data_IF_361323952283
#
_entry.id   IF_361323952283
#
_cell.length_a   1.000
_cell.length_b   1.000
_cell.length_c   1.000
_cell.angle_alpha   90.00
_cell.angle_beta   90.00
_cell.angle_gamma   90.00
#
_symmetry.space_group_name_H-M   'P 1'
#
loop_
_entity.id
_entity.type
_entity.pdbx_description
1 polymer ?
#
# COMPACT_ATOMS: atom_id res chain seq x y z
N UNK A 1 -8.51 17.79 18.34
CA UNK A 1 -9.13 17.87 18.08
C UNK A 1 -8.79 18.41 16.99
N UNK A 2 -8.58 18.65 16.13
CA UNK A 2 -8.31 19.22 15.24
C UNK A 2 -7.52 18.04 13.92
N UNK A 3 -6.83 16.71 15.05
CA UNK A 3 -5.93 16.40 14.27
C UNK A 3 -5.97 14.95 12.90
N UNK A 4 -7.86 14.86 13.05
CA UNK A 4 -8.14 13.95 12.27
C UNK A 4 -7.42 14.81 10.52
N UNK A 5 -7.35 15.40 10.68
CA UNK A 5 -7.01 15.82 8.74
C UNK A 5 -5.66 15.32 8.46
N UNK A 6 -4.39 14.77 9.34
CA UNK A 6 -3.42 14.74 9.60
C UNK A 6 -3.50 13.33 8.48
N UNK A 7 -2.82 13.02 7.52
CA UNK A 7 -2.52 12.02 6.41
C UNK A 7 -0.96 11.62 6.77
N UNK A 8 -0.85 10.50 6.24
CA UNK A 8 0.82 10.01 5.77
C UNK A 8 -0.09 9.39 4.55
N UNK A 9 1.37 9.88 3.79
CA UNK A 9 1.33 9.94 2.15
C UNK A 9 2.40 8.50 2.20
N UNK A 10 1.53 7.20 1.71
CA UNK A 10 2.27 5.82 1.53
C UNK A 10 2.38 5.18 -0.41
N UNK A 11 3.09 4.64 -0.41
CA UNK A 11 3.56 4.19 -1.74
C UNK A 11 3.01 2.57 -2.35
N UNK A 12 2.67 2.45 -3.51
CA UNK A 12 2.27 1.42 -4.11
C UNK A 12 3.58 0.25 -3.77
N UNK A 13 3.66 -0.44 -3.22
CA UNK A 13 5.18 -1.21 -2.86
C UNK A 13 5.36 -3.01 -3.74
N UNK A 14 3.98 -3.30 -3.39
CA UNK A 14 3.46 -4.89 -3.80
C UNK A 14 1.93 -5.13 -4.05
N UNK A 15 2.18 -6.23 -4.89
CA UNK A 15 0.79 -6.16 -5.17
C UNK A 15 0.56 -7.73 -5.53
N UNK A 16 -0.52 -8.36 -4.59
CA UNK A 16 -0.30 -10.16 -4.92
C UNK A 16 -2.02 -10.14 -5.35
N UNK A 17 -2.33 -11.10 -5.57
CA UNK A 17 -3.48 -11.63 -6.55
C UNK A 17 -3.71 -13.21 -6.14
N UNK A 18 -5.07 -13.34 -5.76
CA UNK A 18 -5.36 -14.37 -4.47
C UNK A 18 -6.59 -14.66 -5.61
N UNK A 19 -6.00 -15.92 -6.03
CA UNK A 19 -7.37 -16.46 -7.33
C UNK A 19 -7.59 -17.58 -6.48
N UNK A 20 -7.53 -17.57 -5.02
CA UNK A 20 -8.32 -19.27 -4.69
C UNK A 20 -9.90 -19.56 -4.92
N UNK A 21 -11.16 -18.52 -4.72
CA UNK A 21 -11.72 -18.35 -4.52
C UNK A 21 -12.49 -17.22 -4.69
N UNK A 22 -11.80 -16.26 -4.48
CA UNK A 22 -12.93 -15.09 -4.29
C UNK A 22 -12.05 -13.89 -5.60
N UNK A 23 -10.81 -14.34 -5.77
CA UNK A 23 -10.30 -13.27 -6.90
C UNK A 23 -9.99 -11.97 -6.25
N UNK A 24 -9.30 -11.69 -5.33
CA UNK A 24 -8.80 -10.70 -4.28
C UNK A 24 -7.93 -10.32 -5.25
N UNK A 25 -7.34 -9.03 -5.32
CA UNK A 25 -6.76 -8.52 -5.54
C UNK A 25 -6.06 -7.60 -3.93
N UNK A 26 -4.66 -7.64 -3.66
CA UNK A 26 -4.58 -7.17 -2.32
C UNK A 26 -3.42 -6.71 -2.57
N UNK A 27 -3.13 -5.26 -2.12
CA UNK A 27 -2.03 -3.84 -2.29
C UNK A 27 -1.56 -3.60 -1.08
N UNK A 28 -0.30 -3.49 -0.98
CA UNK A 28 0.68 -3.08 0.25
C UNK A 28 1.03 -1.28 -0.32
N UNK A 29 0.95 -1.04 0.74
CA UNK A 29 1.50 0.81 0.56
C UNK A 29 2.48 1.11 1.54
N UNK A 30 3.46 1.89 1.72
CA UNK A 30 4.68 1.91 2.70
C UNK A 30 4.75 2.83 2.39
N UNK A 31 5.33 3.43 3.93
CA UNK A 31 5.54 5.08 3.86
C UNK A 31 7.00 4.45 3.89
N UNK A 32 7.56 5.78 2.94
CA UNK A 32 9.01 6.42 2.15
C UNK A 32 10.41 5.36 3.03
N UNK A 33 10.28 5.81 4.24
CA UNK A 33 10.80 4.86 4.90
C UNK A 33 10.96 3.27 5.13
N UNK A 34 10.15 2.70 4.98
CA UNK A 34 9.24 1.15 4.49
C UNK A 34 9.24 1.00 6.33
N UNK A 35 8.64 1.75 7.07
CA UNK A 35 8.44 1.35 8.81
C UNK A 35 7.22 0.88 8.97
N UNK A 36 6.27 1.58 7.88
CA UNK A 36 4.57 1.19 8.41
C UNK A 36 4.15 1.13 6.65
N UNK A 37 3.39 0.46 6.86
CA UNK A 37 2.36 -0.14 5.30
C UNK A 37 0.68 -0.11 5.86
N UNK A 38 0.52 0.00 4.65
CA UNK A 38 -1.47 0.09 4.59
C UNK A 38 -1.17 -0.99 3.64
N UNK A 39 -2.34 -1.77 4.16
CA UNK A 39 -2.92 -2.87 3.16
C UNK A 39 -4.55 -2.52 2.63
N UNK A 40 -4.64 -2.94 1.63
CA UNK A 40 -5.80 -3.03 1.24
C UNK A 40 -5.74 -4.05 0.30
N UNK A 41 -7.40 -4.53 0.28
CA UNK A 41 -8.16 -6.19 -0.45
C UNK A 41 -9.25 -5.06 -1.30
N UNK A 42 -9.21 -5.94 -2.00
CA UNK A 42 -10.40 -5.81 -3.51
C UNK A 42 -10.86 -6.46 -3.74
N UNK A 43 -12.00 -7.03 -3.81
CA UNK A 43 -12.78 -8.06 -4.94
C UNK A 43 -12.69 -8.05 -6.63
N UNK A 44 -11.90 -8.54 -7.31
CA UNK A 44 -12.09 -8.52 -8.79
C UNK A 44 -13.56 -9.03 -8.95
N UNK A 45 -14.41 -7.92 -9.26
CA UNK A 45 -15.62 -8.33 -9.74
C UNK A 45 -16.15 -8.72 -10.89
N UNK A 46 -15.50 -8.30 -11.96
CA UNK A 46 -15.65 -8.00 -13.09
C UNK A 46 -14.53 -7.37 -13.92
N UNK A 47 -13.91 -7.86 -14.87
CA UNK A 47 -12.79 -7.92 -15.98
C UNK A 47 -12.98 -6.12 -16.30
N UNK A 48 -14.48 -6.08 -16.36
CA UNK A 48 -14.72 -4.98 -16.99
C UNK A 48 -14.15 -3.26 -15.67
N UNK A 49 -14.11 -4.06 -14.40
CA UNK A 49 -13.52 -2.75 -13.62
C UNK A 49 -11.88 -2.14 -13.88
N UNK A 50 -11.68 -1.45 -14.94
CA UNK A 50 -10.38 -1.28 -15.01
C UNK A 50 -10.14 0.34 -14.34
N UNK A 51 -10.59 -0.34 -13.14
CA UNK A 51 -10.09 1.30 -12.21
C UNK A 51 -8.41 1.01 -12.08
N UNK A 52 -7.78 2.46 -12.36
CA UNK A 52 -6.47 1.81 -12.15
C UNK A 52 -5.77 1.93 -10.80
N UNK A 53 -5.41 1.26 -10.35
CA UNK A 53 -4.41 1.51 -8.52
C UNK A 53 -3.76 2.55 -8.60
N UNK A 54 -3.48 3.46 -7.90
CA UNK A 54 -2.84 4.71 -7.47
C UNK A 54 -1.79 4.09 -6.83
N UNK A 55 -0.17 4.61 -7.64
CA UNK A 55 0.72 4.41 -7.29
C UNK A 55 0.72 5.18 -5.51
N UNK A 56 -0.09 6.05 -4.91
CA UNK A 56 0.53 7.11 -3.52
C UNK A 56 -0.73 7.26 -3.14
N UNK A 57 -1.08 6.97 -1.98
CA UNK A 57 -2.51 7.12 -1.38
C UNK A 57 -2.18 8.02 0.28
N UNK A 58 -3.11 8.83 0.50
CA UNK A 58 -2.83 9.18 1.88
C UNK A 58 -3.94 8.82 2.60
N UNK A 59 -3.31 7.99 3.68
CA UNK A 59 -3.81 7.60 4.47
C UNK A 59 -3.48 7.76 6.32
N UNK A 60 -4.82 7.82 7.25
CA UNK A 60 -4.89 8.26 8.45
C UNK A 60 -3.88 7.47 8.82
N UNK A 61 -2.98 7.82 9.96
CA UNK A 61 -2.02 6.80 10.74
C UNK A 61 -2.08 6.01 11.66
N UNK A 62 -3.05 6.13 12.14
CA UNK A 62 -4.35 5.45 12.51
C UNK A 62 -4.27 3.93 11.68
N UNK A 63 -4.38 3.98 10.69
CA UNK A 63 -5.10 2.51 9.62
C UNK A 63 -3.66 2.12 9.29
N UNK A 64 -1.98 2.70 9.87
CA UNK A 64 -0.75 2.20 9.33
C UNK A 64 -0.64 0.74 10.48
N UNK A 65 0.00 -0.24 10.05
CA UNK A 65 1.00 -0.99 10.32
C UNK A 65 2.16 -0.82 10.63
N UNK A 66 2.82 -1.67 11.44
CA UNK A 66 4.78 -1.47 11.44
C UNK A 66 4.97 -2.91 11.12
N UNK A 67 5.87 -2.52 9.85
CA UNK A 67 7.13 -3.63 9.35
C UNK A 67 7.91 -3.79 10.46
N UNK A 68 7.54 -5.26 10.82
CA UNK A 68 8.75 -5.39 12.01
C UNK A 68 9.83 -6.21 11.38
N UNK A 69 9.95 -6.60 10.24
CA UNK A 69 10.43 -7.06 9.59
C UNK A 69 11.83 -6.61 8.61
N UNK A 70 13.06 -6.37 9.15
CA UNK A 70 13.96 -5.56 8.33
C UNK A 70 13.78 -5.82 7.25
N UNK A 71 14.18 -6.72 6.39
CA UNK A 71 14.19 -7.11 5.44
C UNK A 71 12.92 -6.66 4.93
N UNK A 72 11.98 -6.74 5.03
CA UNK A 72 11.00 -6.41 4.44
C UNK A 72 10.75 -4.89 4.58
N UNK A 73 11.48 -4.03 5.51
CA UNK A 73 11.53 -2.65 5.29
C UNK A 73 12.46 -2.28 4.13
N UNK A 74 13.94 -2.56 4.26
CA UNK A 74 14.65 -2.65 3.14
C UNK A 74 13.78 -2.04 1.91
N UNK A 75 13.26 -2.96 1.85
CA UNK A 75 12.44 -3.77 0.18
C UNK A 75 11.58 -2.62 0.07
N UNK A 76 10.88 -2.14 0.98
CA UNK A 76 9.84 -1.43 0.82
C UNK A 76 9.75 -0.34 0.46
N UNK A 77 11.41 0.35 1.25
CA UNK A 77 11.99 1.58 1.37
C UNK A 77 12.59 1.82 -0.31
N UNK A 78 13.25 0.92 -0.80
CA UNK A 78 13.55 0.16 -2.11
C UNK A 78 13.28 1.22 -3.00
N UNK A 79 11.98 0.32 -3.09
CA UNK A 79 10.49 0.23 -3.47
C UNK A 79 9.86 1.71 -4.18
N UNK A 80 9.81 1.79 -2.66
CA UNK A 80 9.50 3.72 -2.74
C UNK A 80 10.04 4.87 -3.40
N UNK A 81 11.36 4.46 -3.60
CA UNK A 81 12.52 5.19 -3.73
C UNK A 81 12.29 5.25 -5.52
N UNK A 82 12.47 4.15 -5.69
CA UNK A 82 12.72 3.72 -7.34
C UNK A 82 11.26 4.95 -7.74
N UNK A 83 9.76 4.36 -6.82
CA UNK A 83 8.72 5.22 -7.52
C UNK A 83 9.04 6.78 -7.49
N UNK A 84 9.65 7.15 -6.72
CA UNK A 84 9.60 8.67 -6.35
C UNK A 84 10.89 9.15 -7.08
N UNK A 85 11.90 8.56 -7.92
CA UNK A 85 12.96 8.99 -8.36
C UNK A 85 12.63 8.74 -9.83
N UNK A 86 11.34 8.74 -10.62
CA UNK A 86 11.05 8.42 -11.96
C UNK A 86 10.85 9.99 -12.09
#
# INVERSE_FOLDING_TARGET
MGTQDETVEVWLVERTYSDDEQNLIVLTYATPDGERYFRKERALTSFSDSRETPDVLDVSPENLGTVTDSDERERYAEEVERKTSQ
#
